data_IF_256496012662
#
_entry.id   IF_256496012662
#
_cell.length_a   1.000
_cell.length_b   1.000
_cell.length_c   1.000
_cell.angle_alpha   90.00
_cell.angle_beta   90.00
_cell.angle_gamma   90.00
#
_symmetry.space_group_name_H-M   'P 1'
#
loop_
_entity.id
_entity.type
_entity.pdbx_description
1 polymer ?
#
# COMPACT_ATOMS: atom_id res chain seq x y z
N UNK A 1 -14.93 -27.32 15.39
CA UNK A 1 -14.35 -25.81 15.45
C UNK A 1 -13.95 -25.17 14.26
N UNK A 2 -13.75 -24.17 14.05
CA UNK A 2 -12.98 -23.69 13.02
C UNK A 2 -11.59 -23.03 13.36
N UNK A 3 -11.29 -22.84 12.28
CA UNK A 3 -9.66 -21.93 12.20
C UNK A 3 -9.75 -20.78 12.52
N UNK A 4 -8.77 -19.83 12.91
CA UNK A 4 -9.32 -18.49 13.23
C UNK A 4 -7.33 -17.90 12.11
N UNK A 5 -8.15 -16.79 11.42
CA UNK A 5 -7.32 -16.46 10.43
C UNK A 5 -7.25 -14.91 10.46
N UNK A 6 -5.53 -14.87 9.75
CA UNK A 6 -5.07 -13.40 9.86
C UNK A 6 -4.40 -13.69 8.30
N UNK A 7 -4.36 -12.12 8.28
CA UNK A 7 -3.30 -11.25 7.03
C UNK A 7 -2.54 -10.71 7.61
N UNK A 8 -1.05 -11.06 7.18
CA UNK A 8 0.08 -10.72 6.71
C UNK A 8 0.83 -10.04 5.80
N UNK A 9 1.99 -9.13 6.25
CA UNK A 9 3.30 -8.56 5.15
C UNK A 9 3.87 -8.80 5.59
N UNK A 10 4.90 -9.80 5.03
CA UNK A 10 5.72 -10.26 5.33
C UNK A 10 6.93 -9.37 5.58
N UNK A 11 7.20 -8.14 4.22
CA UNK A 11 8.14 -7.57 3.79
C UNK A 11 8.13 -6.48 5.38
N UNK A 12 6.68 -5.74 5.82
CA UNK A 12 6.76 -4.97 6.59
C UNK A 12 6.80 -4.87 8.39
N UNK A 13 6.21 -6.86 8.31
CA UNK A 13 5.91 -7.20 9.89
C UNK A 13 4.93 -6.83 10.17
N UNK A 14 3.46 -6.65 9.45
CA UNK A 14 2.44 -5.88 9.78
C UNK A 14 1.55 -6.87 9.59
N UNK A 15 0.03 -7.29 10.63
CA UNK A 15 -0.63 -7.66 10.21
C UNK A 15 -1.91 -7.22 10.52
N UNK A 16 -3.00 -7.25 9.82
CA UNK A 16 -4.33 -6.90 10.03
C UNK A 16 -5.32 -7.07 11.04
N UNK A 17 -4.46 -7.71 11.88
CA UNK A 17 -5.34 -8.51 13.34
C UNK A 17 -6.08 -9.39 13.08
N UNK A 18 -6.60 -9.94 14.10
CA UNK A 18 -7.14 -11.08 13.68
C UNK A 18 -8.74 -10.64 13.12
N UNK A 19 -9.22 -11.51 12.09
CA UNK A 19 -10.15 -11.83 11.13
C UNK A 19 -11.54 -12.34 11.80
N UNK A 20 -11.24 -13.35 12.50
CA UNK A 20 -12.22 -14.12 13.03
C UNK A 20 -12.10 -15.59 12.39
N UNK A 21 -12.96 -15.91 12.04
CA UNK A 21 -13.10 -17.56 11.24
C UNK A 21 -13.66 -16.91 9.90
N UNK A 22 -13.08 -17.99 8.43
CA UNK A 22 -13.01 -17.44 7.45
C UNK A 22 -14.43 -17.41 6.54
N UNK A 23 -15.25 -18.09 7.33
CA UNK A 23 -17.01 -17.99 7.17
C UNK A 23 -17.14 -16.83 7.81
N UNK A 24 -16.94 -16.45 8.41
CA UNK A 24 -17.53 -15.09 9.49
C UNK A 24 -16.88 -13.63 8.49
N UNK A 25 -16.23 -13.94 8.00
CA UNK A 25 -15.34 -12.56 6.93
C UNK A 25 -15.34 -12.54 5.79
N UNK A 26 -15.39 -13.92 5.15
CA UNK A 26 -14.77 -14.03 3.67
C UNK A 26 -15.83 -13.41 2.96
N UNK A 27 -17.37 -13.02 2.93
CA UNK A 27 -18.04 -12.68 2.51
C UNK A 27 -18.05 -10.80 2.30
N UNK A 28 -17.70 -10.54 3.63
CA UNK A 28 -18.22 -9.28 3.94
C UNK A 28 -16.87 -8.51 4.20
N UNK A 29 -15.43 -8.78 4.78
CA UNK A 29 -14.49 -8.26 4.77
C UNK A 29 -13.69 -7.78 3.83
N UNK A 30 -14.00 -6.46 3.38
CA UNK A 30 -12.64 -5.18 2.34
C UNK A 30 -11.66 -5.37 2.81
N UNK A 31 -11.45 -5.07 4.02
CA UNK A 31 -10.43 -4.36 4.67
C UNK A 31 -8.90 -4.24 4.15
N UNK A 32 -8.51 -5.72 3.10
CA UNK A 32 -7.15 -5.56 2.59
C UNK A 32 -7.46 -5.30 1.63
N UNK A 33 -8.22 -4.36 0.96
CA UNK A 33 -8.29 -4.55 -0.54
C UNK A 33 -7.43 -2.56 -0.64
N UNK A 34 -7.49 -1.53 0.89
CA UNK A 34 -7.15 -0.59 0.94
C UNK A 34 -5.97 -0.45 0.78
N UNK A 35 -5.02 -1.32 1.87
CA UNK A 35 -3.50 -1.78 1.96
C UNK A 35 -2.41 -1.71 -0.03
N UNK A 36 -3.46 -2.90 -0.10
CA UNK A 36 -2.45 -3.72 -1.56
C UNK A 36 -3.00 -2.53 -2.86
N UNK A 37 -4.02 -1.52 -2.85
CA UNK A 37 -4.11 -0.49 -3.65
C UNK A 37 -3.02 0.17 -3.64
N UNK A 38 -2.20 0.24 -4.89
CA UNK A 38 -1.19 0.95 -5.72
C UNK A 38 -1.38 2.63 -5.03
N UNK A 39 -0.56 3.04 -4.66
CA UNK A 39 -0.99 5.02 -4.33
C UNK A 39 -0.54 5.56 -5.65
N UNK A 40 -0.92 6.17 -6.15
CA UNK A 40 -0.89 7.07 -7.48
C UNK A 40 -1.38 8.59 -6.91
N UNK A 41 0.45 9.21 -7.43
CA UNK A 41 0.03 10.54 -6.50
C UNK A 41 -0.19 11.42 -7.80
N UNK A 42 -1.04 12.49 -7.67
CA UNK A 42 -1.99 13.08 -8.78
C UNK A 42 -0.85 14.19 -9.57
N UNK A 43 -1.12 13.99 -10.46
CA UNK A 43 0.14 15.35 -11.83
C UNK A 43 -0.38 16.79 -10.87
N UNK A 44 -0.92 17.18 -9.96
CA UNK A 44 -1.23 18.31 -9.73
C UNK A 44 -0.09 18.36 -8.70
N UNK A 45 0.95 17.36 -8.21
CA UNK A 45 1.67 17.49 -7.56
C UNK A 45 3.17 17.20 -8.03
N UNK A 46 3.25 17.07 -9.70
CA UNK A 46 4.59 17.00 -10.08
C UNK A 46 4.86 18.26 -10.22
N UNK A 47 6.18 18.60 -9.91
CA UNK A 47 6.74 19.88 -10.37
C UNK A 47 6.66 19.99 -11.98
N UNK A 48 6.04 21.45 -12.40
CA UNK A 48 5.62 21.76 -13.49
C UNK A 48 7.25 21.91 -14.22
N UNK A 49 7.75 21.39 -15.07
CA UNK A 49 8.81 20.91 -15.93
C UNK A 49 9.19 22.57 -16.37
N UNK A 50 8.95 23.34 -16.24
CA UNK A 50 9.24 24.47 -16.89
C UNK A 50 10.03 25.65 -15.01
N UNK A 51 10.89 25.63 -14.79
CA UNK A 51 11.59 26.67 -14.32
C UNK A 51 12.71 27.16 -15.87
N UNK A 52 12.01 27.85 -16.17
CA UNK A 52 12.66 28.99 -17.24
C UNK A 52 13.48 30.05 -16.42
N UNK A 53 14.86 29.58 -16.63
CA UNK A 53 15.89 30.52 -15.98
C UNK A 53 15.59 31.85 -16.33
N UNK A 54 14.72 32.43 -16.99
CA UNK A 54 13.98 34.11 -16.99
C UNK A 54 13.31 34.35 -15.76
N UNK A 55 12.43 33.31 -14.99
CA UNK A 55 12.35 33.66 -13.26
C UNK A 55 13.21 33.62 -12.54
N UNK A 56 14.19 33.11 -12.60
CA UNK A 56 15.46 33.10 -11.97
C UNK A 56 16.20 34.01 -11.71
N UNK A 57 16.06 34.62 -12.56
CA UNK A 57 16.61 36.14 -13.34
C UNK A 57 16.21 37.32 -12.26
N UNK A 58 15.00 36.84 -11.60
CA UNK A 58 13.97 38.51 -11.31
C UNK A 58 13.85 38.61 -10.00
N UNK A 59 14.58 37.54 -8.95
CA UNK A 59 15.08 37.77 -7.88
C UNK A 59 15.98 38.16 -7.10
N UNK A 60 16.51 39.14 -8.11
CA UNK A 60 18.08 40.15 -7.83
C UNK A 60 16.84 41.27 -6.45
N UNK A 61 16.48 41.17 -5.86
CA UNK A 61 16.03 42.25 -5.04
C UNK A 61 16.47 41.90 -3.35
N UNK A 62 17.46 42.61 -3.04
CA UNK A 62 17.69 42.60 -1.74
C UNK A 62 18.24 41.35 -1.02
N UNK A 63 19.88 41.39 -1.27
CA UNK A 63 20.82 40.77 -0.30
C UNK A 63 20.27 41.15 0.96
N UNK A 64 19.62 40.54 1.49
CA UNK A 64 19.72 39.85 3.34
C UNK A 64 20.31 39.19 3.46
N UNK A 65 21.67 39.32 3.87
CA UNK A 65 23.12 38.95 4.72
C UNK A 65 22.68 37.76 5.31
N UNK A 66 21.51 37.83 6.01
CA UNK A 66 21.11 37.26 7.21
C UNK A 66 20.96 34.91 6.65
N UNK A 67 20.48 35.19 5.51
CA UNK A 67 20.36 33.84 4.80
C UNK A 67 21.48 33.28 3.95
N UNK A 68 22.41 32.51 4.99
CA UNK A 68 23.25 32.19 4.57
C UNK A 68 23.38 30.70 3.46
N UNK A 69 21.98 29.96 3.76
CA UNK A 69 21.65 28.99 3.02
C UNK A 69 21.21 29.38 1.62
N UNK A 70 20.49 30.54 1.32
CA UNK A 70 20.10 31.44 0.13
C UNK A 70 21.75 32.02 -0.74
N UNK A 71 22.37 31.88 -0.09
CA UNK A 71 23.60 32.71 -1.27
C UNK A 71 24.27 31.35 -1.57
N UNK A 72 24.06 29.82 -1.57
CA UNK A 72 24.57 28.48 -2.32
C UNK A 72 23.23 28.47 -3.57
N UNK A 73 24.38 27.93 -4.45
CA UNK A 73 23.80 27.67 -5.88
C UNK A 73 22.45 26.96 -5.40
N UNK A 74 21.46 26.41 -6.37
CA UNK A 74 20.51 26.03 -6.85
C UNK A 74 20.84 24.19 -6.34
N UNK A 75 22.04 24.18 -6.84
CA UNK A 75 22.22 22.90 -6.98
C UNK A 75 22.74 21.99 -5.47
N UNK A 76 23.19 22.84 -4.53
CA UNK A 76 23.63 22.55 -3.59
C UNK A 76 22.21 22.11 -2.49
N UNK A 77 21.28 23.57 -2.84
CA UNK A 77 20.37 23.34 -2.19
C UNK A 77 19.38 22.39 -2.16
N UNK A 78 19.31 21.67 -3.71
CA UNK A 78 18.88 20.82 -4.13
C UNK A 78 18.94 19.53 -3.32
N UNK A 79 20.91 19.08 -3.75
CA UNK A 79 21.30 18.13 -2.88
C UNK A 79 21.14 18.27 -1.29
N UNK A 80 21.33 19.34 -1.08
CA UNK A 80 20.56 19.42 0.97
C UNK A 80 19.21 18.66 0.93
N UNK A 81 18.16 18.84 -0.01
CA UNK A 81 17.12 18.80 0.13
C UNK A 81 16.62 17.42 -0.32
N UNK A 82 17.87 16.50 -1.10
CA UNK A 82 17.82 15.15 -1.29
C UNK A 82 18.11 14.53 -0.27
N UNK A 83 18.92 14.84 0.81
CA UNK A 83 19.20 14.49 1.89
C UNK A 83 17.87 14.22 3.28
N UNK A 84 17.11 14.52 3.08
CA UNK A 84 15.87 14.64 3.45
C UNK A 84 14.84 13.86 2.70
N UNK A 85 15.27 13.15 1.50
CA UNK A 85 14.09 12.15 0.90
C UNK A 85 13.18 11.31 1.65
N UNK A 86 13.58 10.80 2.48
CA UNK A 86 13.17 9.79 3.54
C UNK A 86 12.10 10.74 4.40
N UNK A 87 12.43 11.98 5.23
CA UNK A 87 11.91 12.58 6.06
C UNK A 87 11.15 14.03 5.05
N UNK A 88 9.69 13.01 4.83
CA UNK A 88 8.97 13.95 4.05
C UNK A 88 8.27 15.57 5.10
N UNK A 89 8.24 15.00 6.33
CA UNK A 89 8.03 16.34 7.10
C UNK A 89 9.20 17.01 7.31
N UNK A 90 10.14 17.02 7.31
CA UNK A 90 11.25 17.83 7.75
C UNK A 90 11.84 18.43 6.24
N UNK A 91 11.65 17.82 5.22
CA UNK A 91 11.41 17.98 3.60
C UNK A 91 10.75 19.57 3.58
N UNK A 92 9.27 19.11 3.82
CA UNK A 92 7.86 20.36 3.60
C UNK A 92 8.58 21.39 4.63
N UNK A 93 9.02 20.97 5.68
CA UNK A 93 8.95 22.62 6.76
C UNK A 93 10.07 23.31 6.17
N UNK A 94 11.77 22.49 5.40
CA UNK A 94 12.37 23.44 5.01
C UNK A 94 11.85 24.07 3.65
N UNK A 95 10.93 23.44 3.10
CA UNK A 95 10.47 23.76 1.45
C UNK A 95 9.86 25.36 2.29
N UNK A 96 8.86 24.65 3.31
CA UNK A 96 8.22 26.53 3.50
C UNK A 96 8.34 27.21 4.21
N UNK A 97 10.19 27.59 4.58
CA UNK A 97 10.69 28.25 5.00
C UNK A 97 10.77 30.08 3.77
N UNK A 98 10.73 29.57 2.51
CA UNK A 98 10.70 30.51 1.43
C UNK A 98 10.62 30.00 -0.04
N UNK A 99 10.15 31.30 -0.72
CA UNK A 99 9.50 30.84 -1.98
C UNK A 99 11.06 30.37 -2.51
N UNK A 100 12.22 30.50 -2.22
CA UNK A 100 13.28 29.73 -3.33
C UNK A 100 13.72 28.59 -2.61
N UNK A 101 13.17 28.74 -1.42
CA UNK A 101 13.30 26.37 -1.37
C UNK A 101 11.98 26.19 -1.77
N UNK A 102 11.20 26.66 -1.94
CA UNK A 102 9.95 25.89 -2.44
C UNK A 102 10.00 25.62 -3.73
N UNK A 103 10.73 26.31 -4.58
CA UNK A 103 10.51 25.99 -5.89
C UNK A 103 12.16 24.89 -6.34
N UNK A 104 13.02 25.02 -5.08
CA UNK A 104 14.41 24.46 -5.54
C UNK A 104 13.61 23.21 -5.20
N UNK A 105 12.97 22.99 -3.80
CA UNK A 105 12.61 21.13 -3.63
C UNK A 105 11.35 20.85 -4.04
N UNK A 106 11.09 21.38 -5.11
CA UNK A 106 9.62 20.86 -5.65
C UNK A 106 9.91 19.29 -6.34
N UNK A 107 11.14 19.33 -7.04
CA UNK A 107 11.41 17.60 -7.36
C UNK A 107 11.55 16.45 -6.28
N UNK A 108 12.32 17.00 -5.49
CA UNK A 108 12.45 15.89 -4.05
C UNK A 108 11.36 15.87 -2.88
N UNK A 109 10.07 16.81 -3.01
CA UNK A 109 8.94 16.56 -2.19
C UNK A 109 8.32 15.94 -2.90
N UNK A 110 8.02 15.98 -4.53
CA UNK A 110 7.55 14.90 -5.00
C UNK A 110 7.74 13.44 -4.81
N UNK A 111 9.22 13.43 -4.76
CA UNK A 111 10.14 12.00 -4.79
C UNK A 111 9.57 11.32 -3.30
N UNK A 112 10.07 12.53 -2.40
CA UNK A 112 9.65 11.86 -0.95
C UNK A 112 8.42 11.72 -0.54
N UNK A 113 7.33 11.96 -1.25
CA UNK A 113 6.08 11.72 -1.32
C UNK A 113 5.46 10.00 -1.94
N UNK A 114 6.25 10.07 -2.72
CA UNK A 114 5.82 8.96 -3.34
C UNK A 114 6.65 7.98 -2.62
N UNK A 115 7.87 7.94 -2.02
CA UNK A 115 8.58 7.01 -1.05
C UNK A 115 7.38 7.18 0.40
N UNK A 116 7.04 7.98 0.65
CA UNK A 116 6.28 8.29 2.10
C UNK A 116 5.32 6.90 1.34
N UNK A 117 4.21 6.94 0.38
CA UNK A 117 3.08 6.70 0.19
C UNK A 117 3.53 4.85 -0.01
N UNK A 118 4.58 4.97 -0.68
CA UNK A 118 4.93 3.35 -1.08
C UNK A 118 5.65 2.74 0.43
N UNK A 119 6.34 3.36 1.43
CA UNK A 119 7.03 2.59 2.97
C UNK A 119 5.44 2.52 3.41
N UNK A 120 4.00 3.19 3.40
CA UNK A 120 2.63 2.85 4.12
C UNK A 120 2.58 2.11 3.62
N UNK A 121 2.08 1.68 2.30
CA UNK A 121 1.26 0.82 0.88
C UNK A 121 1.78 -0.55 1.29
N UNK A 122 0.81 -1.67 1.16
CA UNK A 122 0.85 -3.16 1.14
C UNK A 122 1.36 -3.54 -0.54
N UNK A 123 1.37 -2.41 -1.36
CA UNK A 123 1.62 -2.91 -3.05
C UNK A 123 2.37 -3.25 -3.04
N UNK A 124 2.73 -3.91 -3.47
CA UNK A 124 3.91 -4.93 -3.72
C UNK A 124 4.79 -5.37 -2.84
N UNK A 125 4.46 -5.63 -1.63
CA UNK A 125 4.76 -6.63 -0.94
C UNK A 125 4.66 -8.02 -0.45
N UNK A 126 5.43 -8.70 -0.05
CA UNK A 126 4.81 -10.13 0.31
C UNK A 126 3.53 -10.48 1.77
N UNK A 127 2.56 -10.96 0.68
CA UNK A 127 1.42 -11.35 1.36
C UNK A 127 0.29 -12.47 1.70
N UNK A 128 0.33 -12.93 2.51
CA UNK A 128 -0.66 -14.00 3.11
C UNK A 128 -1.15 -13.91 4.00
N UNK A 129 -2.48 -14.75 3.37
CA UNK A 129 -3.74 -15.03 4.44
C UNK A 129 -3.24 -16.56 5.47
N UNK A 130 -3.41 -16.15 6.85
CA UNK A 130 -2.83 -17.61 7.29
C UNK A 130 -3.67 -18.09 8.78
N UNK A 131 -4.04 -19.45 8.33
CA UNK A 131 -4.26 -19.90 9.75
C UNK A 131 -3.86 -20.26 11.07
N UNK A 132 -4.15 -20.32 11.88
CA UNK A 132 -4.13 -20.72 13.39
C UNK A 132 -4.08 -22.61 13.57
N UNK A 133 -3.28 -23.15 12.28
CA UNK A 133 -2.92 -24.30 11.85
C UNK A 133 -1.98 -24.39 10.94
N UNK A 134 -1.44 -23.55 10.62
CA UNK A 134 -0.22 -23.21 9.37
C UNK A 134 1.18 -24.23 10.22
N UNK A 135 1.25 -25.24 10.00
CA UNK A 135 2.64 -25.79 10.03
C UNK A 135 3.56 -25.56 9.22
N UNK A 136 2.72 -25.89 7.55
CA UNK A 136 3.81 -25.79 6.31
C UNK A 136 3.57 -24.41 5.75
N UNK A 137 4.79 -23.90 5.82
CA UNK A 137 4.86 -22.89 5.01
C UNK A 137 5.59 -22.73 3.53
N UNK A 138 4.95 -22.06 2.52
CA UNK A 138 5.08 -21.90 1.32
C UNK A 138 6.81 -22.03 0.74
N UNK A 139 7.35 -23.09 -0.19
CA UNK A 139 9.10 -23.14 -0.28
C UNK A 139 9.52 -21.61 -0.94
N UNK A 140 10.74 -21.26 -1.00
CA UNK A 140 11.15 -19.87 -0.96
C UNK A 140 10.62 -18.91 -1.05
N UNK A 141 9.24 -18.49 -0.08
CA UNK A 141 8.76 -16.98 0.19
C UNK A 141 9.51 -16.24 1.70
N UNK A 142 10.09 -17.04 2.18
CA UNK A 142 10.78 -16.41 3.47
C UNK A 142 12.26 -16.68 2.99
N UNK A 143 12.63 -15.43 3.13
CA UNK A 143 14.52 -15.21 2.45
C UNK A 143 15.26 -15.79 4.05
N UNK A 144 16.30 -16.02 4.24
CA UNK A 144 17.21 -16.49 5.41
C UNK A 144 16.94 -15.39 6.54
N UNK A 145 16.36 -14.12 6.72
CA UNK A 145 17.15 -13.27 7.54
C UNK A 145 15.38 -13.08 7.76
N UNK A 146 14.43 -13.63 7.26
CA UNK A 146 12.91 -14.05 7.79
C UNK A 146 12.85 -15.31 8.86
N UNK A 147 13.73 -16.19 8.14
CA UNK A 147 14.02 -17.77 9.05
C UNK A 147 14.50 -17.13 10.39
N UNK A 148 15.63 -16.84 10.40
CA UNK A 148 16.05 -16.14 11.60
C UNK A 148 15.56 -15.32 12.86
N UNK A 149 14.47 -14.21 11.93
CA UNK A 149 14.38 -13.37 12.76
C UNK A 149 12.67 -14.09 13.45
N UNK A 150 11.83 -14.94 12.62
CA UNK A 150 10.85 -15.75 13.23
C UNK A 150 11.34 -16.81 14.04
N UNK A 151 12.68 -17.21 14.28
CA UNK A 151 13.37 -18.21 14.92
C UNK A 151 12.90 -19.48 14.56
N UNK A 152 12.19 -19.77 12.95
CA UNK A 152 11.54 -21.00 12.54
C UNK A 152 12.95 -21.86 12.16
N UNK A 153 13.50 -22.10 13.21
CA UNK A 153 14.51 -24.09 13.47
C UNK A 153 13.71 -24.95 12.87
N UNK A 154 14.54 -25.67 12.29
CA UNK A 154 13.90 -27.21 11.88
C UNK A 154 13.73 -27.76 13.41
N UNK A 155 12.87 -28.25 13.55
CA UNK A 155 12.62 -29.22 14.43
C UNK A 155 12.04 -28.63 16.03
N UNK A 156 11.37 -27.99 16.55
CA UNK A 156 10.62 -28.16 18.15
C UNK A 156 9.01 -28.29 17.62
N UNK A 157 8.11 -28.95 18.48
CA UNK A 157 6.79 -29.33 18.76
C UNK A 157 6.22 -28.66 19.41
N UNK A 158 7.20 -27.55 19.75
CA UNK A 158 6.67 -26.17 20.55
C UNK A 158 6.93 -24.70 19.92
N UNK A 159 8.11 -25.10 18.90
CA UNK A 159 7.71 -23.62 18.53
C UNK A 159 6.84 -22.87 18.14
N UNK A 160 6.81 -21.41 18.20
CA UNK A 160 5.16 -20.91 18.05
C UNK A 160 5.01 -20.68 16.38
N UNK A 161 4.07 -21.16 15.93
CA UNK A 161 3.87 -21.25 14.43
C UNK A 161 3.68 -19.93 13.89
N UNK A 162 4.08 -19.60 12.73
CA UNK A 162 3.79 -18.18 12.03
C UNK A 162 2.52 -17.30 12.32
N UNK A 163 1.56 -17.92 13.20
CA UNK A 163 0.61 -17.10 13.03
C UNK A 163 0.75 -16.71 14.65
N UNK A 164 1.08 -18.02 15.19
CA UNK A 164 1.24 -17.06 16.92
C UNK A 164 2.28 -16.15 16.99
N UNK A 165 3.20 -16.01 16.41
CA UNK A 165 4.46 -14.83 15.96
C UNK A 165 4.09 -13.56 15.36
N UNK A 166 3.52 -13.87 14.82
CA UNK A 166 2.41 -12.52 13.83
C UNK A 166 1.76 -12.26 14.82
N UNK A 167 0.84 -12.59 15.33
CA UNK A 167 -0.03 -12.19 16.49
C UNK A 167 0.92 -11.70 17.50
N UNK A 168 1.61 -11.72 17.95
CA UNK A 168 2.51 -11.69 18.76
C UNK A 168 3.84 -10.26 18.92
N UNK A 169 4.03 -10.18 17.11
CA UNK A 169 5.08 -9.42 16.91
C UNK A 169 4.77 -8.37 15.96
N UNK A 170 3.92 -8.77 15.24
CA UNK A 170 3.26 -7.87 13.68
C UNK A 170 3.03 -6.77 14.19
N UNK A 171 2.70 -5.76 13.60
CA UNK A 171 2.43 -4.23 14.22
C UNK A 171 1.21 -4.20 13.34
N UNK A 172 0.10 -3.57 13.66
CA UNK A 172 -1.03 -3.24 13.07
C UNK A 172 -0.87 -2.05 11.54
N UNK A 173 -0.64 -1.93 10.71
CA UNK A 173 -0.77 -1.05 10.07
C UNK A 173 -1.55 0.19 10.22
N UNK A 174 -2.64 0.15 10.91
CA UNK A 174 -3.78 1.57 11.42
C UNK A 174 -3.08 1.90 12.60
N UNK A 175 -2.05 1.32 13.83
CA UNK A 175 -0.88 2.07 14.59
C UNK A 175 -0.39 3.11 14.06
N UNK A 176 -0.12 3.48 12.61
CA UNK A 176 1.02 3.95 11.87
C UNK A 176 -0.11 4.76 11.25
N UNK A 177 -0.58 6.28 11.95
CA UNK A 177 -1.47 7.01 11.82
C UNK A 177 -2.10 6.98 10.33
N UNK A 178 -3.12 6.68 9.64
CA UNK A 178 -3.67 6.37 8.59
C UNK A 178 -3.98 7.94 8.02
N UNK A 179 -3.89 8.77 8.77
CA UNK A 179 -3.75 10.38 8.59
C UNK A 179 -2.47 10.61 7.59
N UNK A 180 -2.22 11.21 7.13
CA UNK A 180 -0.84 11.42 5.84
C UNK A 180 -0.45 12.84 6.57
N UNK A 181 -1.87 13.26 6.21
CA UNK A 181 -1.44 15.12 7.20
C UNK A 181 -0.18 15.15 8.41
N UNK A 182 0.59 16.06 7.74
CA UNK A 182 2.00 16.80 8.83
C UNK A 182 0.98 17.31 9.91
N UNK A 183 -0.34 18.00 10.19
CA UNK A 183 -1.01 18.30 11.62
C UNK A 183 -1.18 17.00 12.13
N UNK A 184 -0.83 15.97 12.26
CA UNK A 184 -0.79 14.62 13.00
C UNK A 184 0.27 13.96 13.36
N UNK A 185 1.19 14.68 13.02
CA UNK A 185 2.58 14.15 13.34
C UNK A 185 2.68 14.75 14.74
N UNK A 186 3.30 13.43 15.67
CA UNK A 186 3.60 13.58 16.74
C UNK A 186 4.28 14.94 17.26
N UNK A 187 5.50 15.07 16.40
CA UNK A 187 6.03 16.29 16.97
C UNK A 187 5.39 17.63 16.79
N UNK A 188 4.67 17.54 15.70
CA UNK A 188 3.39 18.76 15.36
C UNK A 188 2.30 19.08 16.71
N UNK A 189 1.99 17.96 16.91
CA UNK A 189 0.90 18.04 18.05
C UNK A 189 1.24 18.13 19.10
N UNK A 190 3.24 17.79 19.29
CA UNK A 190 3.82 18.07 21.03
C UNK A 190 4.22 19.44 20.96
N UNK A 191 4.32 20.45 19.86
CA UNK A 191 4.78 21.54 19.63
C UNK A 191 3.44 22.54 18.95
N UNK A 192 3.25 23.30 19.99
CA UNK A 192 1.71 24.34 19.43
C UNK A 192 2.14 25.73 18.35
N UNK A 193 3.08 25.92 18.48
CA UNK A 193 3.90 27.01 17.52
C UNK A 193 4.39 26.35 16.60
N UNK A 194 4.77 25.56 16.30
CA UNK A 194 4.97 24.81 14.76
C UNK A 194 3.76 24.55 14.41
N UNK A 195 2.14 23.81 15.29
CA UNK A 195 1.39 23.40 14.82
C UNK A 195 0.18 24.34 13.86
N UNK A 196 0.13 25.29 14.93
CA UNK A 196 -0.05 27.02 14.38
C UNK A 196 0.41 27.30 13.02
N UNK A 197 1.49 27.72 12.94
CA UNK A 197 2.60 27.91 11.53
C UNK A 197 1.90 27.16 10.26
N UNK A 198 1.92 26.16 10.68
CA UNK A 198 1.57 24.73 9.50
C UNK A 198 0.15 24.87 9.37
N UNK A 199 -0.67 25.07 10.37
CA UNK A 199 -2.07 25.26 10.06
C UNK A 199 -2.23 26.56 9.55
N UNK A 200 -1.74 27.44 9.24
CA UNK A 200 -1.54 28.90 8.48
C UNK A 200 -1.26 28.60 6.44
N UNK A 201 -0.24 28.15 6.70
CA UNK A 201 0.11 27.43 5.42
C UNK A 201 -0.70 26.41 4.93
N UNK A 202 -1.31 25.72 5.79
CA UNK A 202 -2.42 24.60 5.74
C UNK A 202 -3.81 25.01 4.64
N UNK A 203 -3.74 26.43 4.79
CA UNK A 203 -4.85 27.32 4.61
C UNK A 203 -4.70 27.89 3.04
N UNK A 204 -3.26 28.21 2.69
CA UNK A 204 -2.93 29.01 1.74
C UNK A 204 -2.61 27.53 0.31
N UNK A 205 -2.88 27.80 -0.85
CA UNK A 205 -2.81 27.07 -2.27
C UNK A 205 -1.44 27.73 -2.69
N UNK A 206 -0.32 27.03 -2.64
CA UNK A 206 -0.04 25.40 -3.48
C UNK A 206 -0.11 24.67 -1.97
N UNK A 207 0.63 25.26 -0.71
CA UNK A 207 0.83 24.52 -0.09
C UNK A 207 -0.18 23.38 1.33
N UNK A 208 -1.36 23.91 1.03
CA UNK A 208 -2.40 23.16 1.58
C UNK A 208 -2.57 21.38 0.96
N UNK A 209 -2.17 21.18 0.41
CA UNK A 209 -2.50 20.02 -0.52
C UNK A 209 -1.09 18.90 -0.06
N UNK A 210 0.07 19.87 -0.17
CA UNK A 210 1.30 19.21 0.74
C UNK A 210 1.27 18.87 2.70
N UNK A 211 1.00 19.76 3.19
CA UNK A 211 0.80 19.83 4.47
C UNK A 211 -0.45 18.56 5.15
N UNK A 212 -1.86 18.96 4.41
CA UNK A 212 -3.10 17.98 4.56
C UNK A 212 -2.85 16.63 4.23
N UNK A 213 -2.47 16.90 3.13
CA UNK A 213 -2.49 14.95 2.18
C UNK A 213 -4.09 14.36 2.89
N UNK A 214 -5.11 15.12 2.34
CA UNK A 214 -6.82 14.62 2.44
C UNK A 214 -6.91 13.80 1.47
N UNK A 215 -6.13 13.82 0.31
CA UNK A 215 -6.77 13.17 -0.64
C UNK A 215 -6.43 11.38 -0.82
N UNK A 216 -7.31 10.54 -0.63
CA UNK A 216 -7.19 8.92 -1.16
C UNK A 216 -6.32 9.26 -2.36
N UNK A 217 -4.97 8.71 -2.35
CA UNK A 217 -3.78 8.77 -3.12
C UNK A 217 -4.76 7.32 -3.68
N UNK A 218 -5.01 7.10 -4.13
CA UNK A 218 -5.67 5.58 -4.88
C UNK A 218 -6.42 6.29 -6.40
N UNK A 219 -6.07 5.43 -7.42
CA UNK A 219 -6.42 5.44 -8.66
C UNK A 219 -8.05 5.39 -8.57
N UNK A 220 -8.45 6.79 -9.30
CA UNK A 220 -9.90 6.86 -9.41
C UNK A 220 -10.00 6.46 -10.65
N UNK A 221 -11.34 5.82 -10.82
CA UNK A 221 -12.15 4.85 -12.41
C UNK A 221 -12.63 6.73 -13.04
N UNK A 222 -11.74 7.28 -13.84
CA UNK A 222 -12.65 7.95 -14.49
C UNK A 222 -13.60 7.58 -15.29
N UNK A 223 -14.83 7.72 -15.45
CA UNK A 223 -15.98 7.07 -16.00
C UNK A 223 -15.82 8.15 -17.39
N UNK A 224 -15.56 7.83 -18.31
CA UNK A 224 -15.25 8.16 -19.61
C UNK A 224 -15.97 7.95 -20.22
N UNK A 225 -17.38 10.07 -20.35
CA UNK A 225 -18.19 9.61 -21.27
C UNK A 225 -18.64 9.30 -22.78
N UNK A 226 -17.13 8.64 -22.94
CA UNK A 226 -16.59 8.48 -24.01
C UNK A 226 -16.20 7.23 -24.69
N UNK A 227 -17.09 5.61 -24.60
CA UNK A 227 -17.16 4.96 -25.21
C UNK A 227 -15.75 4.17 -25.02
N UNK A 228 -14.46 4.43 -24.57
CA UNK A 228 -13.47 3.80 -23.47
C UNK A 228 -13.75 2.61 -22.81
N UNK A 229 -13.20 1.50 -23.38
CA UNK A 229 -13.58 0.43 -22.16
C UNK A 229 -13.50 0.44 -20.59
N UNK A 230 -14.75 0.58 -19.89
CA UNK A 230 -14.53 0.84 -18.64
C UNK A 230 -13.76 0.49 -17.95
N UNK A 231 -12.30 1.09 -17.17
CA UNK A 231 -10.93 1.00 -16.43
C UNK A 231 -12.13 -0.23 -15.08
N UNK A 232 -10.99 -0.80 -14.81
CA UNK A 232 -11.83 -1.63 -13.98
C UNK A 232 -10.19 -2.31 -13.01
N UNK A 233 -10.76 -2.77 -11.58
CA UNK A 233 -9.39 -3.04 -10.61
C UNK A 233 -8.87 -4.40 -11.27
N UNK A 234 -7.68 -4.31 -10.92
CA UNK A 234 -7.16 -5.76 -11.04
C UNK A 234 -6.39 -5.93 -9.56
N UNK A 235 -6.28 -7.19 -9.69
CA UNK A 235 -5.29 -7.75 -8.30
C UNK A 235 -4.19 -8.40 -9.45
N UNK A 236 -3.01 -8.50 -9.04
CA UNK A 236 -1.91 -9.06 -10.05
C UNK A 236 -0.58 -9.36 -8.64
N UNK A 237 -0.25 -10.75 -9.36
CA UNK A 237 0.95 -11.26 -8.85
C UNK A 237 2.18 -10.83 -9.49
N UNK A 238 2.91 -10.30 -8.71
CA UNK A 238 4.63 -9.43 -9.50
C UNK A 238 5.15 -10.96 -9.89
N UNK A 239 5.24 -11.51 -8.64
CA UNK A 239 6.37 -12.90 -9.24
C UNK A 239 6.17 -13.74 -9.90
N UNK A 240 4.55 -14.16 -10.34
CA UNK A 240 3.99 -15.34 -11.17
C UNK A 240 3.91 -14.13 -12.56
N UNK A 241 3.85 -12.88 -12.48
CA UNK A 241 2.95 -12.24 -13.59
C UNK A 241 1.82 -13.02 -14.18
N UNK A 242 0.89 -12.57 -13.45
CA UNK A 242 -0.78 -13.21 -12.96
C UNK A 242 -1.48 -12.89 -12.77
N UNK A 243 -2.50 -11.53 -13.25
CA UNK A 243 -4.23 -11.09 -12.80
C UNK A 243 -5.30 -11.74 -13.18
N UNK A 244 -6.23 -11.14 -12.40
CA UNK A 244 -7.52 -11.22 -12.13
C UNK A 244 -7.92 -9.39 -12.29
N UNK A 245 -9.44 -9.88 -13.08
CA UNK A 245 -9.87 -8.66 -13.37
C UNK A 245 -10.92 -8.47 -12.61
N UNK A 246 -11.54 -7.46 -12.21
CA UNK A 246 -12.75 -7.29 -10.69
C UNK A 246 -14.09 -7.96 -11.60
N UNK A 247 -14.83 -8.30 -11.90
CA UNK A 247 -15.80 -8.92 -12.63
C UNK A 247 -17.29 -8.70 -11.09
N UNK A 248 -18.29 -8.12 -11.98
CA UNK A 248 -19.71 -7.74 -11.11
C UNK A 248 -19.99 -8.68 -9.86
N UNK A 249 -19.76 -9.75 -10.07
CA UNK A 249 -20.47 -10.95 -9.28
C UNK A 249 -19.49 -10.74 -7.86
N UNK A 250 -18.25 -10.11 -7.61
CA UNK A 250 -17.53 -10.68 -6.04
C UNK A 250 -16.70 -9.45 -6.13
N UNK A 251 -15.84 -9.39 -4.80
CA UNK A 251 -15.52 -8.05 -4.14
C UNK A 251 -13.93 -8.44 -4.61
N UNK A 252 -12.80 -8.03 -5.10
CA UNK A 252 -11.25 -8.26 -5.32
C UNK A 252 -10.64 -8.93 -3.64
N UNK A 253 -11.13 -8.72 -2.75
CA UNK A 253 -11.00 -9.15 -1.26
C UNK A 253 -11.42 -11.01 -1.49
N UNK A 254 -12.45 -11.18 -1.72
CA UNK A 254 -12.74 -12.72 -2.08
C UNK A 254 -11.56 -13.42 -2.85
N UNK A 255 -11.07 -12.56 -4.31
CA UNK A 255 -9.97 -12.78 -5.19
C UNK A 255 -8.80 -13.60 -4.05
N UNK A 256 -8.36 -12.11 -3.74
CA UNK A 256 -7.65 -12.17 -2.77
C UNK A 256 -7.10 -13.48 -1.84
N UNK A 257 -8.29 -13.63 -1.01
CA UNK A 257 -8.57 -15.04 0.02
C UNK A 257 -8.56 -16.28 -0.68
N UNK A 258 -8.99 -16.30 -2.09
CA UNK A 258 -8.78 -17.48 -2.56
C UNK A 258 -7.18 -17.90 -3.10
N UNK A 259 -6.22 -16.63 -3.35
CA UNK A 259 -4.89 -16.64 -3.86
C UNK A 259 -4.03 -16.90 -2.78
N UNK A 260 -4.25 -16.45 -1.94
CA UNK A 260 -3.28 -15.81 -0.70
C UNK A 260 -3.24 -16.44 0.41
N UNK A 261 -4.24 -17.43 0.39
CA UNK A 261 -4.59 -18.59 1.90
C UNK A 261 -3.64 -19.32 1.82
N UNK A 262 -3.16 -19.96 3.14
CA UNK A 262 -1.95 -20.96 3.74
C UNK A 262 -2.79 -21.43 4.67
N UNK A 263 -2.87 -22.71 4.96
CA UNK A 263 -3.23 -23.68 6.56
C UNK A 263 -2.93 -24.79 6.17
N UNK A 264 -2.71 -25.56 7.13
CA UNK A 264 -2.78 -27.50 6.99
C UNK A 264 -4.17 -28.46 7.03
N UNK A 265 -5.26 -27.41 7.93
CA UNK A 265 -6.19 -27.39 8.41
C UNK A 265 -7.47 -26.95 6.92
N UNK A 266 -8.29 -27.87 6.69
CA UNK A 266 -9.57 -27.46 6.34
C UNK A 266 -10.79 -27.01 6.72
N UNK A 267 -10.63 -27.74 8.53
CA UNK A 267 -11.87 -27.05 9.38
C UNK A 267 -11.91 -25.79 9.96
N UNK A 268 -13.11 -25.10 9.18
CA UNK A 268 -13.39 -24.25 9.05
C UNK A 268 -13.34 -23.24 8.10
N UNK A 269 -12.82 -23.67 6.78
CA UNK A 269 -13.03 -23.14 5.45
C UNK A 269 -14.86 -23.12 5.48
N UNK A 270 -15.03 -22.11 4.28
CA UNK A 270 -16.42 -21.59 3.54
C UNK A 270 -16.49 -23.34 3.09
N UNK A 271 -18.26 -23.78 3.20
CA UNK A 271 -18.30 -24.96 2.54
C UNK A 271 -17.61 -25.26 0.99
N UNK A 272 -16.76 -26.08 0.51
CA UNK A 272 -16.29 -26.19 -1.07
C UNK A 272 -15.11 -24.97 -0.72
N UNK A 273 -14.55 -24.26 0.10
CA UNK A 273 -13.53 -23.40 0.84
C UNK A 273 -11.82 -24.57 0.88
N UNK A 274 -11.83 -25.37 0.69
CA UNK A 274 -10.53 -26.61 0.67
C UNK A 274 -9.34 -25.74 -0.40
N UNK A 275 -10.22 -25.15 -1.31
CA UNK A 275 -9.01 -24.58 -2.22
C UNK A 275 -8.52 -23.23 -1.66
N UNK A 276 -9.52 -22.30 -0.40
CA UNK A 276 -8.67 -21.24 0.00
C UNK A 276 -7.95 -21.83 1.03
N UNK A 277 -6.88 -22.73 1.49
CA UNK A 277 -6.46 -23.23 2.56
C UNK A 277 -4.90 -23.43 1.73
N UNK A 278 -4.50 -23.70 0.47
CA UNK A 278 -3.60 -23.61 -0.77
C UNK A 278 -3.68 -22.52 -1.48
N UNK A 279 -3.65 -21.50 -1.41
CA UNK A 279 -3.67 -20.36 -2.00
C UNK A 279 -2.43 -20.02 -3.18
N UNK A 280 -2.86 -20.12 -4.38
CA UNK A 280 -1.83 -20.23 -5.46
C UNK A 280 -0.28 -19.02 -4.87
N UNK A 281 -0.86 -17.74 -4.47
CA UNK A 281 -0.57 -16.86 -4.47
C UNK A 281 -0.03 -16.39 -3.22
N UNK A 282 -0.10 -16.83 -2.02
CA UNK A 282 0.85 -17.41 -0.82
C UNK A 282 1.98 -17.17 -0.62
N UNK A 283 2.31 -15.90 -0.15
CA UNK A 283 3.38 -15.09 0.07
C UNK A 283 3.77 -14.51 -1.22
N UNK A 284 3.32 -14.33 -2.18
CA UNK A 284 3.55 -13.47 -3.81
C UNK A 284 3.50 -12.29 -3.04
N UNK A 285 4.39 -11.75 -3.86
CA UNK A 285 4.15 -10.23 -4.36
C UNK A 285 2.83 -9.77 -4.73
N UNK A 286 2.18 -9.18 -4.44
CA UNK A 286 1.15 -8.84 -4.82
C UNK A 286 0.29 -7.11 -4.45
N UNK A 287 -0.13 -6.63 -5.70
CA UNK A 287 -0.69 -5.31 -5.33
C UNK A 287 -2.19 -5.64 -6.40
N UNK A 288 -3.18 -4.06 -6.52
CA UNK A 288 -4.48 -3.83 -6.42
C UNK A 288 -3.79 -2.72 -7.20
N UNK A 289 -4.48 -2.60 -8.73
CA UNK A 289 -3.92 -1.29 -9.81
C UNK A 289 -5.31 -1.50 -10.75
N UNK A 290 -5.44 -0.09 -11.51
CA UNK A 290 -6.21 -0.39 -12.62
C UNK A 290 -5.37 -1.02 -14.01
N UNK A 291 -6.27 -1.65 -14.62
CA UNK A 291 -5.97 -1.72 -15.59
C UNK A 291 -5.40 -1.02 -17.26
N UNK A 292 -5.74 0.21 -16.98
CA UNK A 292 -5.06 1.04 -17.88
C UNK A 292 -3.74 1.62 -17.11
N UNK A 293 -3.35 1.23 -16.10
CA UNK A 293 -2.44 1.82 -15.28
C UNK A 293 -1.34 0.07 -15.63
N UNK A 294 -1.74 -0.96 -15.03
CA UNK A 294 -0.82 -1.88 -15.86
C UNK A 294 -0.21 -1.99 -17.39
N UNK A 295 -1.50 -1.62 -18.26
CA UNK A 295 -1.19 -1.05 -19.49
C UNK A 295 -0.12 -0.39 -19.85
N UNK A 296 -0.04 0.71 -19.14
CA UNK A 296 1.07 1.86 -18.96
C UNK A 296 2.62 1.46 -18.78
N UNK A 297 2.37 0.54 -17.68
CA UNK A 297 3.43 0.04 -17.20
C UNK A 297 4.21 -0.81 -17.71
N UNK A 298 3.59 -1.86 -18.07
CA UNK A 298 3.72 -2.91 -19.19
C UNK A 298 3.65 -2.94 -20.61
N UNK A 299 2.90 -2.16 -21.44
CA UNK A 299 2.65 -2.56 -22.27
C UNK A 299 2.03 -3.78 -23.21
N UNK A 300 0.93 -3.91 -24.40
CA UNK A 300 0.87 -5.23 -24.65
C UNK A 300 1.93 -6.22 -24.75
N UNK A 301 3.25 -5.84 -24.57
CA UNK A 301 3.94 -6.90 -24.83
C UNK A 301 4.77 -8.52 -23.74
N UNK A 302 4.25 -7.81 -22.67
CA UNK A 302 4.41 -9.05 -21.89
C UNK A 302 3.65 -9.41 -21.67
N UNK A 303 3.84 -10.99 -21.15
CA UNK A 303 2.67 -12.15 -21.57
C UNK A 303 2.53 -12.36 -19.86
N UNK A 304 1.66 -11.67 -19.60
CA UNK A 304 1.03 -11.54 -18.51
C UNK A 304 0.16 -12.70 -18.63
N UNK A 305 -0.34 -13.23 -17.41
CA UNK A 305 -1.89 -14.61 -17.65
C UNK A 305 -2.85 -14.47 -16.97
N UNK A 306 -3.84 -13.99 -18.27
CA UNK A 306 -5.04 -13.91 -17.18
C UNK A 306 -5.50 -15.08 -16.34
N UNK A 307 -5.85 -15.14 -15.14
CA UNK A 307 -6.20 -16.41 -14.47
C UNK A 307 -8.36 -15.87 -13.93
N UNK A 308 -8.22 -14.96 -14.84
CA UNK A 308 -9.78 -14.08 -14.00
C UNK A 308 -10.89 -15.20 -13.60
N UNK A 309 -11.30 -16.10 -15.40
CA UNK A 309 -12.15 -16.90 -15.58
C UNK A 309 -12.06 -17.98 -14.25
N UNK A 310 -10.62 -18.74 -14.13
CA UNK A 310 -10.46 -19.95 -13.28
C UNK A 310 -11.30 -19.53 -12.30
N UNK A 311 -10.95 -18.22 -11.19
CA UNK A 311 -10.82 -17.57 -10.26
C UNK A 311 -12.32 -17.49 -9.74
N UNK A 312 -12.68 -16.98 -11.39
CA UNK A 312 -14.30 -16.46 -11.29
C UNK A 312 -15.31 -18.16 -10.80
N UNK A 313 -14.98 -18.73 -11.49
CA UNK A 313 -15.26 -20.57 -11.64
C UNK A 313 -15.49 -20.83 -10.16
N UNK A 314 -14.15 -21.16 -9.58
CA UNK A 314 -13.78 -21.42 -8.13
C UNK A 314 -15.27 -20.48 -7.28
N UNK A 315 -14.88 -19.11 -7.16
CA UNK A 315 -15.87 -18.64 -6.26
C UNK A 315 -17.26 -18.33 -6.19
N UNK A 316 -17.43 -19.23 -7.50
CA UNK A 316 -18.65 -19.61 -8.08
C UNK A 316 -19.60 -20.52 -7.50
N UNK A 317 -18.46 -21.29 -7.58
CA UNK A 317 -18.61 -22.99 -6.90
C UNK A 317 -18.71 -22.89 -5.57
N UNK A 318 -17.78 -22.18 -4.53
CA UNK A 318 -17.77 -21.88 -3.27
C UNK A 318 -19.60 -21.36 -3.00
N UNK A 319 -19.74 -20.13 -3.92
CA UNK A 319 -21.07 -19.51 -3.60
C UNK A 319 -22.47 -20.41 -3.24
N UNK A 320 -22.52 -21.38 -4.51
CA UNK A 320 -23.65 -22.23 -4.41
C UNK A 320 -23.57 -23.58 -3.41
N UNK A 321 -21.90 -23.84 -2.97
CA UNK A 321 -22.28 -24.82 -2.24
C UNK A 321 -22.60 -24.17 -0.68
N UNK A 322 -21.89 -22.87 -0.36
CA UNK A 322 -22.25 -22.52 0.97
C UNK A 322 -23.98 -21.98 0.71
N UNK A 323 -24.73 -21.84 -0.06
CA UNK A 323 -26.06 -21.31 -0.11
C UNK A 323 -26.93 -22.80 0.08
N UNK A 324 -26.55 -23.91 -0.78
CA UNK A 324 -27.05 -25.48 -0.42
C UNK A 324 -27.17 -25.86 1.04
N UNK A 325 -26.13 -25.56 2.28
CA UNK A 325 -26.32 -25.78 3.46
C UNK A 325 -26.77 -25.20 3.94
N UNK A 326 -26.91 -23.53 3.87
CA UNK A 326 -28.10 -22.69 4.54
C UNK A 326 -29.21 -23.83 4.16
N UNK A 327 -29.64 -24.23 3.18
CA UNK A 327 -31.39 -24.10 2.99
C UNK A 327 -31.72 -25.52 3.38
N UNK A 328 -30.22 -26.98 4.14
CA UNK A 328 -30.58 -28.15 4.59
C UNK A 328 -31.15 -28.20 5.90
N UNK A 329 -31.31 -27.09 6.78
CA UNK A 329 -31.78 -27.14 7.98
C UNK A 329 -33.24 -27.19 8.63
#
# INVERSE_FOLDING_TARGET
MGQYWIIINIDKRETTGHLGKLAECFWYSTSVVKYLKTPIVPSCYQPNASISEEKLMKFKGGHNLAAVLLTLPTELLAAIAEELLEEYFDLICLSLTCSTMWEVTGRTRYRSLCSLLKRRSWAGDRVMLIGDYTNTLPKGVFTAQDRKYLALSTRSRYEQDLYEHACAKYQNPKTKSQCLSLLKDERVQNNSALRRDLMQFAYKKPFSRWILLEEEFTPVIQNSKTGSPEDHWMVRSLDRQEYVTNFSARNLAQVLYCLIGCSDDPSGCVAGGDALIEGAWAGDRIDITLASTHKQEYGEALDWKDITVNIKTLLEEIATEEEREDFEF
#
